data_IF_657463607409
#
_entry.id   IF_657463607409
#
_cell.length_a   1.000
_cell.length_b   1.000
_cell.length_c   1.000
_cell.angle_alpha   90.00
_cell.angle_beta   90.00
_cell.angle_gamma   90.00
#
_symmetry.space_group_name_H-M   'P 1'
#
loop_
_entity.id
_entity.type
_entity.pdbx_description
1 polymer ?
#
# COMPACT_ATOMS: atom_id res chain seq x y z
N UNK A 1 35.03 67.84 13.46
CA UNK A 1 36.09 69.22 11.94
C UNK A 1 37.07 68.50 11.54
N UNK A 2 37.24 68.38 10.39
CA UNK A 2 37.55 67.51 9.26
C UNK A 2 39.03 67.74 9.53
N UNK A 3 40.48 67.01 9.53
CA UNK A 3 41.01 66.74 8.30
C UNK A 3 42.10 65.75 8.29
N UNK A 4 42.49 65.05 7.43
CA UNK A 4 43.92 64.86 6.51
C UNK A 4 44.37 63.74 7.31
N UNK A 5 45.56 63.28 6.23
CA UNK A 5 45.98 62.48 5.26
C UNK A 5 47.02 61.66 5.28
N UNK A 6 46.98 60.54 4.46
CA UNK A 6 48.13 59.62 4.16
C UNK A 6 48.86 58.75 3.92
N UNK A 7 48.34 57.63 2.77
CA UNK A 7 48.79 56.36 1.77
C UNK A 7 50.38 56.25 2.46
N UNK A 8 50.46 55.08 2.60
CA UNK A 8 51.59 53.96 2.37
C UNK A 8 50.85 52.48 1.91
N UNK A 9 51.23 52.59 0.46
CA UNK A 9 50.88 51.20 -0.60
C UNK A 9 51.88 50.04 -0.28
N UNK A 10 51.12 49.15 -0.72
CA UNK A 10 52.27 47.38 -0.42
C UNK A 10 51.40 46.77 -1.32
N UNK A 11 51.61 46.15 -2.81
CA UNK A 11 51.44 45.40 -2.90
C UNK A 11 51.42 44.08 -3.19
N UNK A 12 50.92 43.07 -2.90
CA UNK A 12 51.36 41.55 -3.31
C UNK A 12 50.10 40.94 -3.77
N UNK A 13 50.88 40.28 -5.12
CA UNK A 13 50.00 39.84 -5.78
C UNK A 13 49.82 38.16 -5.88
N UNK A 14 48.89 37.61 -6.21
CA UNK A 14 48.42 36.47 -5.98
C UNK A 14 47.87 35.58 -7.03
N UNK A 15 47.63 35.09 -7.74
CA UNK A 15 46.78 35.10 -9.32
C UNK A 15 45.97 34.02 -9.05
N UNK A 16 44.66 34.56 -9.33
CA UNK A 16 43.58 33.07 -9.11
C UNK A 16 42.96 32.68 -10.51
N UNK A 17 43.75 31.34 -10.96
CA UNK A 17 43.16 30.38 -11.94
C UNK A 17 41.90 30.00 -11.73
N UNK A 18 40.91 30.14 -12.61
CA UNK A 18 39.96 30.31 -13.25
C UNK A 18 40.12 29.11 -13.87
N UNK A 19 39.16 27.85 -13.59
CA UNK A 19 39.12 26.85 -14.00
C UNK A 19 37.36 26.62 -14.92
N UNK A 20 37.85 27.20 -16.56
CA UNK A 20 36.62 26.92 -17.03
C UNK A 20 36.33 25.56 -17.58
N UNK A 21 35.15 24.74 -17.07
CA UNK A 21 34.79 23.54 -17.59
C UNK A 21 33.52 23.73 -18.17
N UNK A 22 34.28 23.60 -19.48
CA UNK A 22 32.81 23.78 -21.03
C UNK A 22 31.50 22.64 -20.39
N UNK A 23 30.27 23.05 -20.15
CA UNK A 23 29.25 22.25 -20.17
C UNK A 23 28.46 22.52 -21.70
N UNK A 24 28.75 21.75 -22.46
CA UNK A 24 28.38 21.38 -23.77
C UNK A 24 27.08 20.75 -23.41
N UNK A 25 25.81 21.24 -23.28
CA UNK A 25 24.31 21.04 -22.73
C UNK A 25 23.55 21.37 -24.30
N UNK A 26 24.06 21.20 -25.38
CA UNK A 26 22.80 21.98 -26.05
C UNK A 26 20.94 21.56 -26.26
N UNK A 27 20.56 22.83 -25.63
CA UNK A 27 19.27 23.11 -25.69
C UNK A 27 18.42 22.69 -27.21
N UNK A 28 18.20 21.23 -27.10
CA UNK A 28 16.59 21.67 -28.02
C UNK A 28 15.94 22.17 -28.15
N UNK A 29 15.61 23.73 -28.55
CA UNK A 29 13.94 24.39 -28.64
C UNK A 29 13.18 23.93 -29.24
N UNK A 30 12.13 23.07 -28.70
CA UNK A 30 11.06 22.61 -29.20
C UNK A 30 10.20 23.74 -29.46
N UNK A 31 9.05 24.16 -30.60
CA UNK A 31 8.31 25.29 -30.77
C UNK A 31 6.97 25.12 -30.05
N UNK A 32 6.92 26.34 -29.32
CA UNK A 32 5.40 26.41 -28.72
C UNK A 32 4.44 25.77 -29.68
N UNK A 33 3.86 24.79 -29.33
CA UNK A 33 2.57 24.54 -29.87
C UNK A 33 1.10 25.03 -28.92
N UNK A 34 0.29 25.42 -29.33
CA UNK A 34 -0.94 26.69 -29.44
C UNK A 34 -1.08 25.59 -27.80
N UNK A 35 -2.39 26.55 -26.84
CA UNK A 35 -2.60 26.64 -25.87
C UNK A 35 -4.04 25.76 -26.07
N UNK A 36 -3.73 24.13 -25.70
CA UNK A 36 -4.82 23.13 -25.07
C UNK A 36 -5.97 23.80 -24.60
N UNK A 37 -7.17 24.38 -25.17
CA UNK A 37 -8.19 24.76 -24.38
C UNK A 37 -8.99 23.03 -23.30
N UNK A 38 -8.92 23.57 -22.17
CA UNK A 38 -9.40 22.87 -21.60
C UNK A 38 -10.69 22.87 -22.16
N UNK A 39 -11.07 21.84 -22.31
CA UNK A 39 -12.91 21.93 -22.37
C UNK A 39 -13.96 20.92 -21.20
N UNK A 40 -13.27 20.69 -20.32
CA UNK A 40 -14.41 19.99 -19.36
C UNK A 40 -14.13 20.26 -17.69
N UNK A 41 -15.59 20.40 -17.33
CA UNK A 41 -15.74 20.71 -16.08
C UNK A 41 -15.25 19.62 -15.07
N UNK A 42 -14.96 20.20 -13.55
CA UNK A 42 -14.51 19.06 -12.78
C UNK A 42 -15.60 18.11 -12.17
N UNK A 43 -16.19 17.24 -12.68
CA UNK A 43 -17.53 16.32 -12.43
C UNK A 43 -17.25 15.19 -13.95
N UNK A 44 -16.20 15.24 -15.36
CA UNK A 44 -16.32 14.53 -16.06
C UNK A 44 -15.59 13.49 -16.21
N UNK A 45 -14.32 14.02 -15.34
CA UNK A 45 -13.59 12.39 -15.02
C UNK A 45 -14.13 11.22 -14.57
N UNK A 46 -15.24 11.49 -14.15
CA UNK A 46 -15.86 9.89 -13.69
C UNK A 46 -16.09 9.16 -15.12
N UNK A 47 -15.20 8.47 -15.46
CA UNK A 47 -14.87 7.00 -16.30
C UNK A 47 -16.14 6.21 -15.95
N UNK A 48 -17.19 6.14 -16.23
CA UNK A 48 -18.67 5.12 -16.07
C UNK A 48 -17.91 3.87 -16.09
N UNK A 49 -17.42 2.93 -14.79
CA UNK A 49 -16.67 1.61 -14.90
C UNK A 49 -17.56 0.97 -15.83
N UNK A 50 -17.66 0.52 -16.86
CA UNK A 50 -18.35 -0.51 -17.70
C UNK A 50 -17.71 -1.34 -16.96
N UNK A 51 -19.13 -2.26 -16.21
CA UNK A 51 -18.97 -3.59 -15.48
C UNK A 51 -18.78 -4.68 -16.94
N UNK A 52 -17.65 -4.85 -17.17
CA UNK A 52 -17.27 -5.78 -17.85
C UNK A 52 -17.02 -7.37 -16.99
N UNK A 53 -17.95 -8.49 -17.15
CA UNK A 53 -16.84 -9.29 -16.02
C UNK A 53 -15.65 -10.05 -16.97
N UNK A 54 -14.78 -9.71 -16.05
CA UNK A 54 -13.14 -10.32 -16.71
C UNK A 54 -13.76 -12.38 -17.56
N UNK A 55 -13.73 -12.42 -18.48
CA UNK A 55 -14.27 -13.20 -18.95
C UNK A 55 -13.16 -14.74 -18.54
N UNK A 56 -14.31 -15.56 -18.06
CA UNK A 56 -13.66 -16.73 -17.70
C UNK A 56 -12.28 -17.23 -17.37
N UNK A 57 -12.11 -17.15 -15.43
CA UNK A 57 -12.56 -18.58 -14.67
C UNK A 57 -12.48 -17.86 -13.38
N UNK A 58 -13.94 -18.34 -12.67
CA UNK A 58 -13.79 -18.07 -11.43
C UNK A 58 -13.23 -18.94 -10.63
N UNK A 59 -11.48 -19.24 -10.42
CA UNK A 59 -10.57 -19.46 -9.38
C UNK A 59 -11.65 -19.58 -8.04
N UNK A 60 -12.18 -20.74 -7.41
CA UNK A 60 -13.03 -21.27 -6.62
C UNK A 60 -11.49 -21.12 -5.56
N UNK A 61 -11.18 -20.38 -4.97
CA UNK A 61 -10.24 -20.44 -3.94
C UNK A 61 -11.26 -19.99 -2.44
N UNK A 62 -11.21 -20.80 -2.44
CA UNK A 62 -12.81 -20.68 -1.03
C UNK A 62 -11.91 -21.90 -0.11
N UNK A 63 -11.15 -20.26 1.28
CA UNK A 63 -10.91 -21.10 2.10
C UNK A 63 -12.18 -21.62 2.87
N UNK A 64 -12.23 -22.94 3.61
CA UNK A 64 -13.40 -23.66 4.66
C UNK A 64 -13.09 -23.06 5.71
N UNK A 65 -13.98 -22.53 6.91
CA UNK A 65 -13.93 -21.79 7.64
C UNK A 65 -14.92 -22.65 8.65
N UNK A 66 -14.78 -23.51 9.71
CA UNK A 66 -16.22 -24.74 10.40
C UNK A 66 -16.09 -23.70 11.66
N UNK A 67 -17.09 -23.25 12.06
CA UNK A 67 -17.68 -23.25 13.25
C UNK A 67 -18.45 -24.25 14.00
N UNK A 68 -17.46 -24.43 15.52
CA UNK A 68 -17.93 -25.25 16.27
C UNK A 68 -18.35 -24.65 17.54
N UNK A 69 -19.30 -25.48 18.50
CA UNK A 69 -19.47 -24.60 19.48
C UNK A 69 -18.33 -24.74 20.47
N UNK A 70 -17.07 -25.14 20.21
CA UNK A 70 -15.78 -24.81 21.03
C UNK A 70 -14.46 -24.41 20.63
N UNK A 71 -14.60 -24.27 18.82
CA UNK A 71 -12.97 -23.90 18.04
C UNK A 71 -13.95 -23.38 16.75
N UNK A 72 -13.16 -22.40 16.06
CA UNK A 72 -12.74 -22.43 14.93
C UNK A 72 -12.02 -22.56 14.10
N UNK A 73 -12.21 -23.55 13.54
CA UNK A 73 -11.25 -24.06 12.15
C UNK A 73 -11.15 -23.53 10.78
N UNK A 74 -9.91 -23.04 10.49
CA UNK A 74 -9.80 -22.75 9.14
C UNK A 74 -9.35 -24.18 8.23
N UNK A 75 -9.49 -24.55 7.76
CA UNK A 75 -9.01 -25.46 6.47
C UNK A 75 -8.35 -24.86 5.82
N UNK A 76 -7.24 -25.66 4.83
CA UNK A 76 -5.89 -25.20 4.39
C UNK A 76 -6.98 -25.06 2.59
N UNK A 77 -6.59 -23.86 1.75
CA UNK A 77 -7.29 -23.17 0.67
C UNK A 77 -6.62 -24.76 0.06
N UNK A 78 -5.17 -25.12 -0.22
CA UNK A 78 -4.87 -26.16 -1.21
C UNK A 78 -4.63 -27.65 -0.79
N UNK A 79 -5.24 -28.79 -1.41
CA UNK A 79 -5.06 -29.98 -1.26
C UNK A 79 -3.77 -30.24 -0.93
N UNK A 80 -2.65 -29.61 -0.76
CA UNK A 80 -1.38 -29.85 -0.80
C UNK A 80 -1.18 -29.13 1.05
N UNK A 81 -1.62 -27.87 1.21
CA UNK A 81 -0.67 -27.95 2.28
C UNK A 81 -2.55 -28.94 3.26
N UNK A 82 -1.55 -29.47 4.23
CA UNK A 82 -2.41 -30.30 4.93
C UNK A 82 -2.12 -29.84 6.40
N UNK A 83 -2.09 -28.64 6.79
CA UNK A 83 -2.05 -28.06 7.96
C UNK A 83 -3.56 -27.02 8.18
N UNK A 84 -4.28 -26.80 9.48
CA UNK A 84 -5.45 -26.12 9.73
C UNK A 84 -4.96 -25.48 10.55
N UNK A 85 -5.60 -23.91 10.63
CA UNK A 85 -5.50 -23.53 11.99
C UNK A 85 -6.52 -23.83 12.85
N UNK A 86 -6.52 -24.00 14.04
CA UNK A 86 -7.57 -24.01 15.33
C UNK A 86 -7.87 -23.07 16.35
N UNK A 87 -8.63 -22.39 16.71
CA UNK A 87 -8.81 -21.68 17.64
C UNK A 87 -9.68 -21.88 18.20
N UNK A 88 -9.17 -22.22 19.81
CA UNK A 88 -10.01 -22.60 20.84
C UNK A 88 -11.32 -20.82 21.39
N UNK A 89 -12.48 -21.60 21.43
CA UNK A 89 -13.29 -20.21 21.84
C UNK A 89 -13.60 -20.10 23.34
N UNK A 90 -13.29 -20.98 24.26
CA UNK A 90 -12.92 -20.85 25.46
C UNK A 90 -11.67 -19.85 26.14
N UNK A 91 -10.50 -20.66 25.65
CA UNK A 91 -9.36 -19.48 25.80
C UNK A 91 -9.06 -18.76 25.06
N UNK A 92 -9.67 -18.57 23.54
CA UNK A 92 -8.40 -17.94 22.54
C UNK A 92 -7.54 -18.00 22.28
N UNK A 93 -6.91 -19.42 22.74
CA UNK A 93 -5.63 -19.89 22.09
C UNK A 93 -5.58 -20.44 20.85
N UNK A 94 -4.58 -20.43 19.65
CA UNK A 94 -4.61 -20.61 18.55
C UNK A 94 -3.11 -22.57 18.31
N UNK A 95 -3.90 -22.29 17.22
CA UNK A 95 -2.66 -23.78 17.21
C UNK A 95 -2.34 -24.48 15.76
N UNK A 96 -1.87 -24.91 15.35
CA UNK A 96 -1.77 -25.56 14.07
C UNK A 96 -2.06 -26.76 13.92
N UNK A 97 -2.91 -27.59 13.28
CA UNK A 97 -2.90 -29.31 13.44
C UNK A 97 -3.10 -29.52 12.02
N UNK A 98 -2.29 -30.75 11.82
CA UNK A 98 -2.17 -31.61 10.60
C UNK A 98 -4.22 -31.93 9.91
N UNK A 99 -4.64 -31.85 9.27
CA UNK A 99 -6.11 -32.21 8.70
C UNK A 99 -6.57 -33.69 9.25
N UNK A 100 -5.42 -34.62 8.70
CA UNK A 100 -5.32 -35.93 9.00
C UNK A 100 -5.81 -36.16 10.33
N UNK A 101 -5.23 -35.08 11.25
CA UNK A 101 -5.71 -35.67 13.11
C UNK A 101 -7.06 -34.91 13.33
N UNK A 102 -7.75 -34.11 12.82
CA UNK A 102 -8.80 -33.29 13.15
C UNK A 102 -9.61 -33.75 13.34
N UNK A 103 -10.15 -33.81 14.65
CA UNK A 103 -11.47 -34.08 15.03
C UNK A 103 -12.59 -33.10 14.64
N UNK A 104 -13.42 -33.13 13.53
CA UNK A 104 -13.97 -31.85 13.73
C UNK A 104 -16.04 -32.64 14.10
N UNK A 105 -16.55 -31.82 14.90
CA UNK A 105 -17.63 -32.18 15.76
C UNK A 105 -18.66 -31.61 14.42
N UNK A 106 -19.83 -33.03 14.48
CA UNK A 106 -21.16 -33.29 13.19
C UNK A 106 -21.84 -31.75 13.69
N UNK A 107 -21.96 -31.12 14.92
CA UNK A 107 -22.32 -29.90 14.77
C UNK A 107 -21.49 -28.69 14.41
N UNK A 108 -21.69 -27.86 13.10
CA UNK A 108 -21.06 -27.04 12.74
C UNK A 108 -21.31 -26.55 11.42
N UNK A 109 -20.99 -25.12 11.39
CA UNK A 109 -21.80 -24.07 10.33
C UNK A 109 -20.50 -23.97 9.74
N UNK A 110 -20.45 -23.78 8.32
CA UNK A 110 -19.46 -23.86 7.57
C UNK A 110 -19.57 -22.29 6.85
N UNK A 111 -18.71 -21.68 7.13
CA UNK A 111 -18.45 -20.03 6.94
C UNK A 111 -17.39 -20.22 5.63
N UNK A 112 -18.19 -19.86 4.24
CA UNK A 112 -16.76 -19.53 3.20
C UNK A 112 -16.13 -18.56 2.98
N UNK A 113 -14.62 -18.45 2.89
CA UNK A 113 -13.96 -17.16 3.05
C UNK A 113 -12.89 -17.05 1.69
N UNK A 114 -12.23 -16.11 1.06
CA UNK A 114 -11.50 -15.88 0.79
C UNK A 114 -9.61 -16.03 1.43
N UNK A 115 -9.75 -14.70 2.32
CA UNK A 115 -9.06 -15.52 3.17
C UNK A 115 -9.33 -14.83 4.64
N UNK A 116 -8.09 -15.61 5.81
CA UNK A 116 -7.94 -15.31 6.92
C UNK A 116 -7.57 -13.87 6.86
N UNK A 117 -8.10 -12.74 7.36
CA UNK A 117 -7.46 -11.14 7.50
C UNK A 117 -6.58 -10.78 8.69
N UNK A 118 -7.01 -11.58 9.68
CA UNK A 118 -6.24 -12.22 10.93
C UNK A 118 -6.94 -11.59 12.06
N UNK A 119 -6.54 -11.20 13.59
CA UNK A 119 -7.29 -11.14 14.58
C UNK A 119 -7.72 -9.37 14.99
N UNK A 120 -8.57 -9.20 15.71
CA UNK A 120 -9.01 -8.11 16.26
C UNK A 120 -9.66 -8.19 17.61
N UNK A 121 -9.25 -7.56 18.29
CA UNK A 121 -9.71 -6.95 20.19
C UNK A 121 -10.31 -5.53 19.93
N UNK A 122 -11.81 -6.03 19.79
CA UNK A 122 -12.44 -4.35 20.27
C UNK A 122 -13.62 -4.71 21.43
N UNK A 123 -12.74 -3.79 22.56
CA UNK A 123 -13.21 -3.75 23.65
C UNK A 123 -12.31 -4.68 24.58
N UNK A 124 -13.34 -5.98 25.15
CA UNK A 124 -13.48 -6.92 26.00
C UNK A 124 -13.50 -8.36 25.12
N UNK A 125 -14.04 -7.95 23.65
CA UNK A 125 -14.08 -9.08 22.76
C UNK A 125 -13.51 -9.21 21.64
N UNK A 126 -12.62 -10.23 21.05
CA UNK A 126 -11.74 -10.63 20.27
C UNK A 126 -12.97 -11.45 19.12
N UNK A 127 -12.48 -11.09 17.74
CA UNK A 127 -12.77 -11.82 16.64
C UNK A 127 -11.50 -12.13 15.70
N UNK A 128 -11.78 -13.08 15.11
CA UNK A 128 -11.64 -13.84 13.81
C UNK A 128 -12.27 -12.49 12.66
N UNK A 129 -11.16 -12.06 11.55
CA UNK A 129 -11.52 -11.19 10.96
C UNK A 129 -11.50 -12.06 9.30
N UNK A 130 -12.38 -12.05 8.55
CA UNK A 130 -12.29 -12.85 7.53
C UNK A 130 -12.83 -11.96 6.18
N UNK A 131 -12.33 -12.22 5.00
CA UNK A 131 -12.58 -11.75 4.00
C UNK A 131 -13.64 -12.56 3.38
N UNK A 132 -14.81 -12.72 3.22
CA UNK A 132 -15.96 -13.36 2.64
C UNK A 132 -16.52 -13.14 1.55
N UNK A 133 -16.21 -12.16 0.94
CA UNK A 133 -16.85 -11.92 -0.53
C UNK A 133 -15.68 -10.83 -1.27
N UNK A 134 -15.12 -11.47 -1.75
CA UNK A 134 -14.28 -10.75 -3.16
C UNK A 134 -14.62 -11.02 -4.74
N UNK A 135 -14.04 -10.17 -5.34
CA UNK A 135 -13.67 -10.29 -6.82
C UNK A 135 -12.09 -10.01 -7.15
N UNK A 136 -12.26 -11.12 -8.36
CA UNK A 136 -10.58 -10.96 -8.78
C UNK A 136 -11.09 -10.15 -9.94
N UNK A 137 -9.89 -8.71 -9.01
CA UNK A 137 -9.62 -7.68 -9.76
C UNK A 137 -8.60 -7.59 -11.65
N UNK A 138 -7.87 -8.22 -11.14
CA UNK A 138 -6.52 -8.22 -11.77
C UNK A 138 -5.73 -9.46 -11.98
N UNK A 139 -5.08 -9.80 -12.82
CA UNK A 139 -4.13 -11.18 -12.98
C UNK A 139 -2.63 -10.45 -13.64
N UNK A 140 -1.72 -10.52 -12.68
CA UNK A 140 -0.36 -9.79 -13.14
C UNK A 140 0.51 -11.59 -13.08
N UNK A 141 0.81 -11.53 -13.97
CA UNK A 141 1.70 -12.91 -14.72
C UNK A 141 0.99 -13.99 -13.95
N UNK A 142 1.40 -14.83 -12.67
CA UNK A 142 0.58 -16.10 -12.00
C UNK A 142 0.23 -15.73 -10.91
N UNK A 143 -0.49 -14.15 -10.56
CA UNK A 143 -0.33 -13.68 -9.30
C UNK A 143 -2.12 -13.08 -9.35
N UNK A 144 -3.16 -13.71 -8.99
CA UNK A 144 -4.34 -12.83 -8.67
C UNK A 144 -4.78 -11.96 -7.75
N UNK A 145 -5.39 -11.30 -8.33
CA UNK A 145 -5.27 -9.76 -7.35
C UNK A 145 -7.09 -9.65 -6.81
N UNK A 146 -7.25 -9.61 -5.62
CA UNK A 146 -8.88 -9.62 -5.22
C UNK A 146 -8.91 -8.74 -4.17
N UNK A 147 -10.11 -8.08 -4.66
CA UNK A 147 -10.46 -6.69 -4.02
C UNK A 147 -11.75 -7.37 -2.79
N UNK A 148 -11.55 -6.74 -1.61
CA UNK A 148 -12.87 -7.34 -0.68
C UNK A 148 -13.93 -6.57 -0.68
N UNK A 149 -15.31 -7.71 -1.30
CA UNK A 149 -16.50 -6.80 -1.32
C UNK A 149 -17.20 -6.89 0.20
N UNK A 150 -16.29 -7.89 0.47
CA UNK A 150 -17.25 -8.25 2.32
C UNK A 150 -16.30 -8.87 3.28
N UNK A 151 -16.49 -8.44 4.40
CA UNK A 151 -15.86 -8.90 5.52
C UNK A 151 -16.37 -8.69 6.57
N UNK A 152 -16.37 -10.77 7.29
CA UNK A 152 -17.40 -10.40 8.28
C UNK A 152 -15.78 -10.61 9.95
N UNK A 153 -16.36 -10.67 10.70
CA UNK A 153 -16.48 -10.80 12.37
C UNK A 153 -16.88 -11.45 12.73
N UNK A 154 -15.83 -12.47 13.04
CA UNK A 154 -16.24 -13.89 14.02
C UNK A 154 -16.25 -13.84 15.48
N UNK A 155 -16.84 -13.98 16.27
CA UNK A 155 -16.59 -13.28 17.84
C UNK A 155 -15.82 -14.94 17.97
N UNK A 156 -14.96 -15.17 18.82
CA UNK A 156 -13.83 -16.31 19.62
C UNK A 156 -14.69 -16.40 20.31
N UNK A 157 -15.41 -15.47 21.55
CA UNK A 157 -15.90 -15.96 22.29
C UNK A 157 -17.37 -16.49 22.60
N UNK A 158 -17.18 -17.51 23.98
CA UNK A 158 -18.49 -18.14 23.95
C UNK A 158 -18.83 -17.48 25.51
N UNK A 159 -18.08 -16.50 26.45
CA UNK A 159 -18.54 -16.10 27.32
C UNK A 159 -20.32 -15.68 27.42
N UNK A 160 -20.76 -15.67 29.03
CA UNK A 160 -22.20 -15.43 28.97
C UNK A 160 -21.65 -13.53 28.86
N UNK A 161 -22.60 -13.16 27.95
CA UNK A 161 -22.76 -12.11 27.62
C UNK A 161 -22.68 -11.08 28.82
N UNK A 162 -21.92 -9.78 29.01
CA UNK A 162 -21.28 -8.93 29.74
C UNK A 162 -22.57 -8.32 30.08
N UNK A 163 -22.62 -8.70 31.93
CA UNK A 163 -23.87 -8.33 32.64
C UNK A 163 -24.38 -6.86 32.51
N UNK A 164 -23.32 -5.64 31.81
CA UNK A 164 -23.81 -4.93 31.13
C UNK A 164 -24.24 -4.66 29.94
N UNK A 165 -25.53 -4.22 29.09
CA UNK A 165 -25.97 -4.91 27.92
C UNK A 165 -25.80 -3.14 27.15
N UNK A 166 -25.03 -2.16 27.98
CA UNK A 166 -24.46 -1.13 27.29
C UNK A 166 -22.74 -1.76 26.52
N UNK A 167 -21.98 -2.45 27.12
CA UNK A 167 -20.91 -2.85 26.79
C UNK A 167 -21.34 -3.83 24.76
N UNK A 168 -22.09 -4.60 25.68
CA UNK A 168 -22.31 -5.65 24.52
C UNK A 168 -22.81 -4.80 23.16
N UNK A 169 -23.66 -3.76 23.11
CA UNK A 169 -24.07 -2.92 22.21
C UNK A 169 -22.69 -2.13 21.95
N UNK A 170 -21.96 -1.45 22.53
CA UNK A 170 -21.17 -0.93 22.24
C UNK A 170 -19.98 -1.51 21.47
N UNK A 171 -19.32 -3.05 22.05
CA UNK A 171 -18.90 -3.91 21.11
C UNK A 171 -19.39 -3.95 19.82
N UNK A 172 -20.40 -4.51 19.82
CA UNK A 172 -21.02 -5.16 18.63
C UNK A 172 -21.48 -3.36 17.45
N UNK A 173 -21.57 -2.26 17.95
CA UNK A 173 -21.29 -1.04 16.74
C UNK A 173 -20.07 -1.30 16.46
N UNK A 174 -19.12 -1.58 17.32
CA UNK A 174 -17.28 -0.83 17.04
C UNK A 174 -17.09 -2.49 16.08
N UNK A 175 -17.65 -3.15 15.69
CA UNK A 175 -17.37 -4.23 15.35
C UNK A 175 -18.05 -4.56 13.98
N UNK A 176 -19.39 -4.20 13.56
CA UNK A 176 -20.13 -3.41 12.61
C UNK A 176 -19.47 -2.45 11.86
N UNK A 177 -18.66 -1.40 12.76
CA UNK A 177 -18.36 -0.69 11.79
C UNK A 177 -16.82 -0.72 11.31
N UNK A 178 -16.06 -1.55 11.95
CA UNK A 178 -15.10 -2.42 11.46
C UNK A 178 -15.43 -2.83 10.23
N UNK A 179 -16.53 -4.17 10.25
CA UNK A 179 -16.96 -4.88 9.03
C UNK A 179 -17.58 -3.67 8.06
N UNK A 180 -18.35 -2.67 8.22
CA UNK A 180 -18.21 -1.58 7.13
C UNK A 180 -17.06 -0.95 6.70
N UNK A 181 -15.94 -0.63 7.58
CA UNK A 181 -14.87 0.03 7.18
C UNK A 181 -14.37 -1.20 5.63
N UNK A 182 -14.12 -2.27 6.57
CA UNK A 182 -12.54 -3.25 5.28
C UNK A 182 -13.75 -3.64 4.60
N UNK A 183 -15.45 -3.78 4.24
CA UNK A 183 -16.22 -3.88 3.40
C UNK A 183 -16.01 -2.22 2.23
N UNK A 184 -15.75 -1.30 2.22
CA UNK A 184 -15.51 -0.76 1.51
C UNK A 184 -14.51 -0.41 0.94
N UNK A 185 -15.18 -0.30 -0.83
CA UNK A 185 -13.77 -0.04 -1.89
C UNK A 185 -12.58 0.17 -1.26
N UNK A 186 -11.30 -0.43 -2.14
CA UNK A 186 -10.17 -0.10 -1.64
C UNK A 186 -9.06 -0.80 -1.05
N UNK A 187 -9.96 -2.25 -0.60
CA UNK A 187 -9.31 -3.49 -0.08
C UNK A 187 -8.95 -4.42 -0.77
N UNK A 188 -7.37 -4.80 -0.64
CA UNK A 188 -7.03 -5.52 -1.64
C UNK A 188 -6.17 -6.41 -1.71
N UNK A 189 -5.33 -7.61 -1.59
CA UNK A 189 -4.75 -8.53 -1.54
C UNK A 189 -4.48 -9.80 -2.73
N UNK A 190 -2.99 -10.51 -2.44
CA UNK A 190 -3.21 -11.97 -3.09
C UNK A 190 -2.84 -13.05 -2.60
N UNK A 191 -3.25 -13.96 -2.80
CA UNK A 191 -2.61 -14.83 -2.22
C UNK A 191 -0.95 -15.79 -2.58
N UNK A 192 -0.47 -15.74 -1.69
CA UNK A 192 1.04 -16.12 -1.85
C UNK A 192 1.64 -15.24 -2.58
N UNK A 193 1.61 -13.97 -2.32
CA UNK A 193 2.14 -12.78 -2.96
C UNK A 193 1.77 -11.51 -1.78
N UNK A 194 3.05 -10.61 -1.71
CA UNK A 194 2.32 -9.42 -0.94
C UNK A 194 2.92 -8.09 -1.73
N UNK A 195 1.55 -7.81 -1.97
CA UNK A 195 1.19 -6.84 -2.90
C UNK A 195 1.53 -5.47 -1.98
N UNK A 196 1.95 -5.24 -0.52
CA UNK A 196 2.60 -4.23 -0.08
C UNK A 196 4.11 -3.89 -0.81
N UNK A 197 4.77 -4.50 -1.46
CA UNK A 197 6.26 -4.31 -2.59
C UNK A 197 5.39 -4.45 -4.03
N UNK A 198 6.37 -3.20 -4.87
CA UNK A 198 6.02 -3.24 -5.97
C UNK A 198 6.78 -4.64 -6.93
N UNK A 199 6.04 -4.89 -7.82
CA UNK A 199 6.00 -6.51 -8.65
C UNK A 199 7.67 -6.30 -9.08
N UNK A 200 8.15 -5.26 -9.62
CA UNK A 200 9.92 -4.35 -10.10
C UNK A 200 10.94 -5.39 -8.87
N UNK A 201 10.29 -5.39 -7.73
CA UNK A 201 11.31 -6.02 -6.43
C UNK A 201 10.89 -7.57 -6.10
N UNK A 202 10.07 -8.01 -7.13
CA UNK A 202 9.47 -9.80 -6.58
C UNK A 202 10.35 -10.43 -7.06
N UNK A 203 11.09 -9.68 -8.62
CA UNK A 203 11.49 -10.77 -9.65
C UNK A 203 13.19 -11.06 -8.29
N UNK A 204 13.89 -9.83 -8.39
CA UNK A 204 15.25 -10.13 -7.75
C UNK A 204 15.08 -10.98 -5.85
N UNK A 205 13.57 -11.56 -5.18
CA UNK A 205 13.72 -12.39 -3.95
C UNK A 205 14.52 -13.92 -4.60
N UNK A 206 13.99 -13.98 -5.79
CA UNK A 206 14.02 -15.64 -6.28
C UNK A 206 15.43 -16.51 -6.26
N UNK A 207 16.40 -15.65 -6.03
CA UNK A 207 17.50 -16.60 -5.70
C UNK A 207 18.40 -16.68 -4.33
N UNK A 208 17.71 -16.87 -2.99
CA UNK A 208 18.70 -16.42 -1.92
C UNK A 208 16.92 -17.20 -1.07
N UNK A 209 16.97 -18.54 -0.61
CA UNK A 209 16.49 -19.16 0.27
C UNK A 209 16.49 -18.56 1.52
N UNK A 210 15.20 -16.90 1.79
CA UNK A 210 15.35 -16.51 2.68
C UNK A 210 13.72 -17.18 3.48
N UNK A 211 13.79 -17.92 4.70
CA UNK A 211 12.46 -18.15 5.16
C UNK A 211 12.07 -16.90 5.82
N UNK A 212 12.18 -15.80 5.41
CA UNK A 212 11.58 -14.45 6.05
C UNK A 212 10.09 -14.74 5.52
N UNK A 213 9.37 -14.37 7.08
CA UNK A 213 7.93 -14.68 6.68
C UNK A 213 7.22 -13.37 5.22
N UNK A 214 6.11 -13.14 4.84
CA UNK A 214 5.84 -12.12 4.44
C UNK A 214 5.35 -11.09 5.14
N UNK A 215 5.43 -11.16 6.38
CA UNK A 215 5.47 -10.22 7.19
C UNK A 215 6.49 -10.03 7.42
N UNK A 216 8.03 -9.90 7.48
CA UNK A 216 9.02 -9.43 7.82
C UNK A 216 9.63 -8.73 6.63
N UNK A 217 9.16 -9.74 5.53
CA UNK A 217 10.19 -8.90 4.41
C UNK A 217 8.86 -7.65 4.09
N UNK A 218 7.64 -7.41 4.05
CA UNK A 218 6.64 -6.83 3.39
C UNK A 218 6.80 -5.60 4.14
N UNK A 219 6.41 -4.59 3.00
CA UNK A 219 6.61 -3.07 3.41
C UNK A 219 5.53 -2.38 4.09
N UNK A 220 6.17 -2.30 5.26
CA UNK A 220 5.18 -1.85 6.77
C UNK A 220 4.22 -0.44 6.27
N UNK A 221 4.66 0.27 5.47
CA UNK A 221 3.74 1.51 5.03
C UNK A 221 2.55 0.94 4.24
N UNK A 222 2.81 -0.32 4.08
CA UNK A 222 1.11 -0.35 2.45
C UNK A 222 0.45 -2.06 3.46
N UNK A 223 1.10 -2.75 3.95
CA UNK A 223 0.84 -3.94 5.00
C UNK A 223 -0.45 -3.17 6.36
N UNK A 224 -1.52 -3.10 5.60
CA UNK A 224 -2.94 -2.56 6.58
C UNK A 224 -3.23 -3.48 7.40
N UNK A 225 -2.77 -4.58 7.28
CA UNK A 225 -3.67 -5.55 8.54
C UNK A 225 -2.45 -6.55 8.63
N UNK A 226 -1.22 -5.65 9.12
CA UNK A 226 0.38 -6.38 9.91
C UNK A 226 -0.43 -6.81 11.41
N UNK A 227 -0.50 -5.96 11.89
CA UNK A 227 -0.84 -6.11 12.98
C UNK A 227 -2.41 -6.78 13.55
N UNK A 228 -3.27 -7.34 12.94
CA UNK A 228 -3.74 -8.10 12.77
C UNK A 228 -3.33 -10.02 12.62
N UNK A 229 -2.46 -9.37 12.04
CA UNK A 229 -1.30 -10.84 11.45
C UNK A 229 -0.54 -11.07 12.76
N UNK A 230 0.15 -10.40 13.79
CA UNK A 230 1.35 -10.72 14.32
C UNK A 230 0.56 -12.51 14.60
N UNK A 231 -0.74 -12.70 15.34
CA UNK A 231 -0.79 -13.61 16.05
C UNK A 231 -0.05 -14.96 15.17
N UNK A 232 -0.46 -14.97 14.23
CA UNK A 232 0.02 -15.97 13.46
C UNK A 232 1.90 -16.63 13.43
N UNK A 233 2.65 -14.91 13.89
CA UNK A 233 4.01 -15.57 14.34
C UNK A 233 4.25 -16.57 15.28
N UNK A 234 3.71 -16.49 16.45
CA UNK A 234 3.48 -17.13 17.40
C UNK A 234 3.41 -18.61 17.05
N UNK A 235 3.31 -19.27 16.36
CA UNK A 235 3.10 -20.53 15.44
C UNK A 235 3.80 -20.64 14.75
N UNK A 236 5.21 -19.96 14.61
CA UNK A 236 6.27 -20.46 13.61
C UNK A 236 5.98 -20.29 12.13
N UNK A 237 6.39 -21.20 11.69
CA UNK A 237 6.56 -21.32 10.12
C UNK A 237 5.38 -21.84 9.32
N UNK A 238 4.39 -22.66 10.44
CA UNK A 238 3.33 -23.49 9.87
C UNK A 238 2.07 -22.41 9.90
N UNK A 239 2.39 -21.46 11.33
CA UNK A 239 1.24 -20.08 11.30
C UNK A 239 1.46 -18.82 10.35
N UNK A 240 2.76 -19.04 9.91
CA UNK A 240 3.18 -17.52 8.83
C UNK A 240 2.34 -18.01 7.15
N UNK A 241 2.56 -19.06 6.91
CA UNK A 241 1.68 -19.70 5.90
C UNK A 241 0.31 -19.37 5.53
N UNK A 242 -0.12 -18.42 7.13
CA UNK A 242 -2.01 -17.88 6.76
C UNK A 242 -2.02 -16.57 6.89
N UNK A 243 -0.88 -16.09 6.73
CA UNK A 243 -0.21 -14.37 6.41
C UNK A 243 -0.97 -14.74 5.15
N UNK A 244 -2.26 -13.28 4.88
CA UNK A 244 -2.04 -12.33 3.86
C UNK A 244 -2.26 -11.22 4.20
N UNK A 245 -1.09 -10.68 3.20
CA UNK A 245 -0.98 -9.00 3.27
C UNK A 245 -2.42 -8.59 2.55
N UNK A 246 -2.66 -7.33 3.23
CA UNK A 246 -3.81 -6.29 2.65
C UNK A 246 -3.41 -5.10 2.34
N UNK A 247 -3.84 -4.63 1.20
CA UNK A 247 -3.17 -2.96 0.90
C UNK A 247 -4.44 -2.34 0.73
N UNK A 248 -4.55 -0.78 0.81
CA UNK A 248 -5.07 0.04 0.64
C UNK A 248 -4.95 0.76 -0.25
N UNK A 249 -5.99 1.18 -1.47
CA UNK A 249 -6.01 1.96 -2.57
C UNK A 249 -6.97 1.35 -3.75
N UNK A 250 -6.03 0.94 -4.60
CA UNK A 250 -7.05 1.14 -6.24
C UNK A 250 -6.09 -0.17 -6.41
N UNK A 251 -7.03 -0.94 -7.29
CA UNK A 251 -6.22 -2.09 -8.42
C UNK A 251 -6.90 -1.72 -10.01
N UNK A 252 -6.58 -1.64 -10.97
CA UNK A 252 -7.36 -1.36 -12.16
C UNK A 252 -6.17 -2.12 -13.21
N UNK A 253 -7.06 -3.53 -13.91
CA UNK A 253 -6.34 -4.26 -15.29
C UNK A 253 -7.03 -3.72 -16.30
N UNK A 254 -6.93 -3.63 -17.30
CA UNK A 254 -7.02 -3.36 -18.68
C UNK A 254 -6.38 -3.98 -20.10
N UNK A 255 -6.82 -4.93 -20.81
CA UNK A 255 -6.07 -5.51 -21.69
C UNK A 255 -6.25 -4.76 -23.21
N UNK A 256 -5.74 -4.29 -24.10
CA UNK A 256 -5.28 -3.42 -25.18
C UNK A 256 -4.94 -4.41 -26.64
N UNK A 257 -5.66 -4.27 -27.43
CA UNK A 257 -4.96 -5.25 -28.70
C UNK A 257 -4.02 -3.78 -29.44
N UNK A 258 -2.95 -4.54 -29.73
CA UNK A 258 -2.02 -3.72 -30.71
C UNK A 258 -2.55 -3.79 -32.37
N UNK A 259 -1.91 -2.74 -32.64
CA UNK A 259 -2.35 -2.65 -34.07
C UNK A 259 -1.45 -3.77 -35.09
N UNK A 260 -1.78 -4.39 -36.24
CA UNK A 260 -0.72 -5.49 -37.05
C UNK A 260 -0.11 -4.50 -37.29
N UNK A 261 0.57 -3.09 -37.85
CA UNK A 261 1.68 -3.02 -38.27
C UNK A 261 2.81 -2.83 -36.77
N UNK A 262 2.48 -3.08 -35.95
CA UNK A 262 3.50 -3.23 -34.96
C UNK A 262 3.89 -4.77 -33.95
N UNK A 263 2.52 -5.55 -34.34
CA UNK A 263 2.91 -7.37 -34.62
C UNK A 263 3.80 -7.73 -35.30
N UNK A 264 5.16 -8.35 -34.47
CA UNK A 264 5.94 -9.23 -35.29
C UNK A 264 5.73 -10.46 -34.27
N UNK A 265 6.49 -11.59 -35.23
CA UNK A 265 6.38 -12.97 -34.95
C UNK A 265 7.13 -13.43 -33.29
N UNK A 266 7.56 -12.22 -32.48
CA UNK A 266 7.99 -12.12 -31.10
C UNK A 266 7.51 -10.80 -30.40
N UNK A 267 6.08 -10.02 -31.00
CA UNK A 267 5.29 -9.36 -29.92
C UNK A 267 4.21 -10.00 -29.96
N UNK A 268 3.67 -9.88 -28.95
CA UNK A 268 1.95 -10.46 -28.59
C UNK A 268 1.10 -9.38 -29.14
N UNK A 269 0.30 -10.26 -29.89
CA UNK A 269 -0.93 -9.10 -30.35
C UNK A 269 -1.95 -8.35 -29.21
N UNK A 270 -1.31 -8.48 -27.53
CA UNK A 270 -2.31 -7.81 -26.74
C UNK A 270 -1.24 -7.76 -25.96
N UNK A 271 -1.56 -6.14 -24.76
CA UNK A 271 -0.67 -6.12 -23.55
C UNK A 271 -1.60 -5.62 -22.94
N UNK A 272 -1.70 -6.34 -21.38
CA UNK A 272 -2.25 -5.69 -20.31
C UNK A 272 -1.72 -5.24 -19.39
N UNK A 273 -2.24 -3.67 -19.19
CA UNK A 273 -1.81 -2.55 -18.48
C UNK A 273 -2.54 -2.82 -16.84
N UNK A 274 -1.58 -3.14 -16.12
CA UNK A 274 -2.28 -3.13 -14.40
C UNK A 274 -1.63 -1.80 -13.83
N UNK A 275 -2.79 -1.01 -13.37
CA UNK A 275 -2.65 0.03 -12.21
C UNK A 275 -2.50 -0.36 -10.87
N UNK A 276 -1.63 -0.27 -9.94
CA UNK A 276 -1.55 -0.48 -8.37
C UNK A 276 -1.48 0.77 -7.42
N UNK A 277 -2.30 1.28 -7.22
CA UNK A 277 -1.96 2.41 -5.94
C UNK A 277 -2.32 1.73 -4.67
N UNK A 278 -0.97 2.37 -3.92
CA UNK A 278 -0.76 1.81 -2.26
C UNK A 278 -0.83 2.66 -1.68
N UNK A 279 -1.86 2.75 -0.82
CA UNK A 279 -1.82 4.16 0.25
C UNK A 279 -0.94 3.72 1.43
N UNK A 280 -0.54 4.23 2.12
CA UNK A 280 0.24 4.25 3.58
C UNK A 280 -0.39 4.02 4.48
N UNK A 281 -0.37 3.10 5.20
CA UNK A 281 -0.72 2.93 6.53
C UNK A 281 -0.42 4.17 7.63
N UNK A 282 0.94 4.22 7.95
CA UNK A 282 1.84 5.61 8.30
C UNK A 282 0.84 7.23 8.22
N UNK A 283 0.40 6.99 8.97
CA UNK A 283 -0.44 8.57 9.56
C UNK A 283 -1.57 8.68 7.86
N UNK A 284 -2.14 7.37 7.93
CA UNK A 284 -3.79 7.50 7.56
C UNK A 284 -4.61 7.99 8.61
N UNK A 285 -5.57 8.97 8.33
CA UNK A 285 -6.38 8.87 8.44
C UNK A 285 -6.62 10.41 9.58
N UNK A 286 -5.52 10.95 10.33
CA UNK A 286 -6.20 12.30 11.00
C UNK A 286 -6.28 13.37 9.68
N UNK A 287 -7.14 13.87 9.95
CA UNK A 287 -7.81 14.81 9.39
C UNK A 287 -6.84 16.04 9.33
N UNK A 288 -5.82 15.98 10.31
CA UNK A 288 -4.45 17.01 10.22
C UNK A 288 -3.38 16.61 9.97
N UNK A 289 -3.62 15.24 9.65
CA UNK A 289 -1.86 14.47 8.89
C UNK A 289 -1.46 15.12 7.80
N UNK A 290 -1.51 16.66 7.70
CA UNK A 290 -0.94 17.31 6.37
C UNK A 290 0.62 16.89 7.07
N UNK A 291 1.64 17.16 5.72
CA UNK A 291 2.75 17.01 6.07
C UNK A 291 4.09 16.22 6.71
N UNK A 292 5.12 16.10 6.63
CA UNK A 292 5.45 15.00 7.87
C UNK A 292 5.76 15.03 8.89
N UNK A 293 5.91 13.77 9.80
CA UNK A 293 6.26 13.62 11.24
C UNK A 293 7.37 13.90 11.86
N UNK A 294 7.71 13.44 12.69
CA UNK A 294 9.56 13.86 13.20
C UNK A 294 10.25 12.71 12.57
N UNK A 295 9.81 11.29 11.94
CA UNK A 295 10.33 10.39 11.54
C UNK A 295 10.42 10.45 9.76
N UNK A 296 9.95 11.24 9.19
CA UNK A 296 9.68 11.44 7.85
C UNK A 296 8.61 10.84 7.45
N UNK A 297 7.27 10.41 7.83
CA UNK A 297 6.48 9.63 7.16
C UNK A 297 5.56 10.64 6.61
N UNK A 298 5.24 10.83 5.09
CA UNK A 298 4.38 11.85 5.02
C UNK A 298 3.27 11.11 5.04
N UNK A 299 2.03 12.17 5.42
CA UNK A 299 0.59 12.24 5.41
C UNK A 299 0.28 11.92 4.06
N UNK A 300 -1.04 10.78 3.75
CA UNK A 300 -1.40 10.63 2.83
C UNK A 300 -0.29 10.09 1.66
N UNK A 301 0.49 9.41 1.65
CA UNK A 301 1.56 9.04 0.91
C UNK A 301 1.14 7.51 0.31
N UNK A 302 1.20 7.98 -1.06
CA UNK A 302 0.75 6.94 -1.90
C UNK A 302 1.93 6.19 -2.86
N UNK A 303 2.23 5.11 -3.34
CA UNK A 303 2.31 4.69 -4.47
C UNK A 303 1.67 3.97 -5.35
N UNK A 304 2.14 4.59 -6.97
CA UNK A 304 1.47 3.84 -7.81
C UNK A 304 2.28 3.53 -8.37
N UNK A 305 1.91 1.89 -9.16
CA UNK A 305 3.01 1.08 -9.98
C UNK A 305 2.18 0.83 -10.99
N UNK A 306 2.53 1.23 -12.13
CA UNK A 306 2.07 0.61 -13.54
C UNK A 306 2.55 -0.80 -14.09
N UNK A 307 2.27 -1.99 -13.80
CA UNK A 307 2.51 -2.89 -14.99
C UNK A 307 2.43 -3.63 -16.14
N UNK A 308 2.76 -4.04 -17.05
CA UNK A 308 2.43 -3.89 -18.31
C UNK A 308 3.56 -5.26 -18.69
N UNK A 309 2.39 -5.85 -19.22
CA UNK A 309 2.68 -7.34 -19.97
C UNK A 309 2.32 -7.60 -21.10
N UNK A 310 3.15 -8.17 -22.22
CA UNK A 310 3.44 -8.41 -23.53
C UNK A 310 4.18 -9.69 -23.84
N UNK A 311 3.69 -10.41 -24.70
CA UNK A 311 4.26 -12.13 -24.55
C UNK A 311 4.82 -12.15 -24.21
N UNK A 312 4.56 -12.44 -22.50
CA UNK A 312 5.38 -13.13 -21.38
C UNK A 312 6.62 -12.54 -21.08
N UNK A 313 6.90 -11.23 -21.26
CA UNK A 313 7.42 -9.94 -20.93
C UNK A 313 6.97 -9.12 -19.79
N UNK A 314 7.18 -8.71 -18.45
CA UNK A 314 6.52 -8.25 -17.77
C UNK A 314 7.23 -7.31 -17.68
N UNK A 315 7.25 -5.45 -17.59
CA UNK A 315 7.69 -4.08 -17.00
C UNK A 315 6.82 -3.65 -16.01
N UNK A 316 7.72 -2.99 -14.96
CA UNK A 316 6.71 -2.00 -13.86
C UNK A 316 8.01 -0.78 -13.95
N UNK A 317 6.98 0.48 -13.86
CA UNK A 317 6.57 1.47 -13.30
C UNK A 317 6.26 2.16 -12.51
N UNK A 318 7.03 2.53 -10.94
CA UNK A 318 6.84 3.42 -9.91
C UNK A 318 6.96 4.77 -9.77
N UNK A 319 5.80 5.32 -9.34
CA UNK A 319 5.82 6.25 -9.00
C UNK A 319 5.11 6.74 -7.50
N UNK A 320 5.77 7.59 -6.57
CA UNK A 320 4.94 7.93 -5.09
C UNK A 320 4.85 9.07 -5.68
N UNK A 321 3.74 9.04 -4.58
CA UNK A 321 3.37 11.17 -3.92
C UNK A 321 3.05 11.34 -2.49
N UNK A 322 2.83 11.83 -2.03
CA UNK A 322 2.88 12.41 -0.32
C UNK A 322 2.38 13.88 -0.50
N UNK A 323 2.32 14.01 1.27
CA UNK A 323 1.82 15.61 1.20
C UNK A 323 3.49 16.44 1.18
N UNK A 324 3.35 18.07 1.06
CA UNK A 324 4.28 18.71 1.04
C UNK A 324 5.76 18.13 2.28
N UNK A 325 6.78 18.06 2.45
CA UNK A 325 7.73 17.50 3.11
C UNK A 325 7.84 18.98 4.27
N UNK A 326 6.94 19.37 5.13
CA UNK A 326 6.77 20.28 5.88
C UNK A 326 6.45 19.51 7.20
N UNK A 327 6.76 19.73 8.64
CA UNK A 327 6.58 19.64 9.50
C UNK A 327 5.49 20.40 9.83
N UNK A 328 4.23 21.09 9.92
CA UNK A 328 3.44 21.81 10.57
C UNK A 328 2.38 21.67 11.03
N UNK A 329 1.91 22.49 12.18
CA UNK A 329 0.99 22.38 12.84
C UNK A 329 -0.35 23.50 12.51
N UNK A 330 -0.92 23.35 12.85
CA UNK A 330 -2.57 24.09 11.85
C UNK A 330 -2.71 24.39 13.49
N UNK A 331 -2.89 25.74 14.62
CA UNK A 331 -3.15 25.78 15.08
C UNK A 331 -4.89 25.60 16.25
N UNK A 332 -5.44 25.80 14.79
CA UNK A 332 -7.03 25.80 14.38
C UNK A 332 -7.69 25.41 12.98
N UNK A 333 -8.11 24.80 12.80
CA UNK A 333 -9.11 24.34 11.49
C UNK A 333 -9.73 25.71 10.88
N UNK A 334 -8.93 26.53 9.85
CA UNK A 334 -9.65 27.43 9.12
C UNK A 334 -9.59 28.97 9.31
N UNK A 335 -8.31 29.32 10.43
CA UNK A 335 -8.62 30.52 10.95
C UNK A 335 -7.13 31.47 11.30
N UNK A 336 -5.81 30.47 11.06
CA UNK A 336 -4.86 31.15 10.77
C UNK A 336 -3.68 30.39 9.73
N UNK A 337 -2.69 30.70 9.56
CA UNK A 337 -1.49 30.50 8.92
C UNK A 337 -1.19 29.29 9.33
N UNK A 338 -0.89 28.23 8.65
CA UNK A 338 -0.23 27.22 9.89
C UNK A 338 1.52 26.91 9.74
N UNK A 339 1.83 27.18 11.48
CA UNK A 339 3.11 27.13 11.56
C UNK A 339 4.06 26.51 11.31
N UNK A 340 5.27 26.77 10.41
CA UNK A 340 5.90 25.67 9.97
C UNK A 340 7.37 25.67 11.27
N UNK A 341 7.65 23.97 10.98
CA UNK A 341 9.05 23.89 11.85
C UNK A 341 10.10 23.57 11.13
N UNK A 342 11.05 24.93 10.61
CA UNK A 342 12.01 24.85 9.51
C UNK A 342 12.94 23.73 9.98
N UNK A 343 13.65 23.77 11.57
CA UNK A 343 14.87 22.87 11.72
C UNK A 343 14.47 21.34 11.73
N UNK A 344 13.06 21.31 12.10
CA UNK A 344 12.24 19.52 12.36
C UNK A 344 11.92 18.97 10.47
N UNK A 345 11.66 20.01 9.40
CA UNK A 345 11.00 19.76 8.66
C UNK A 345 12.19 19.07 7.87
N UNK A 346 13.57 20.19 7.75
CA UNK A 346 15.07 19.84 7.58
C UNK A 346 15.38 18.26 7.28
N UNK A 347 15.07 18.06 9.02
CA UNK A 347 15.72 16.50 9.38
C UNK A 347 14.78 15.78 9.03
N UNK A 348 13.55 16.06 9.10
CA UNK A 348 12.16 14.84 8.67
C UNK A 348 12.27 14.72 6.91
N UNK A 349 12.65 15.25 6.29
CA UNK A 349 12.69 15.50 4.84
C UNK A 349 13.74 14.39 4.71
N UNK A 350 14.87 14.93 5.20
CA UNK A 350 16.20 14.01 4.76
C UNK A 350 15.88 12.64 4.86
N UNK A 351 15.58 11.98 6.53
CA UNK A 351 14.66 10.87 6.63
C UNK A 351 13.92 10.37 5.85
N UNK A 352 13.06 11.16 4.99
CA UNK A 352 11.90 10.80 4.32
C UNK A 352 12.55 10.09 3.22
N UNK A 353 13.18 10.85 2.21
CA UNK A 353 14.55 11.05 1.40
C UNK A 353 14.97 9.83 1.37
N UNK A 354 15.68 9.24 2.21
CA UNK A 354 16.67 8.51 2.93
C UNK A 354 15.77 7.00 2.84
N UNK A 355 14.65 6.94 3.54
CA UNK A 355 13.67 5.54 3.37
C UNK A 355 13.27 5.58 2.07
N UNK A 356 13.39 6.46 0.63
CA UNK A 356 12.33 6.06 -0.25
C UNK A 356 14.20 6.07 -1.08
N UNK A 357 15.10 6.06 -0.90
CA UNK A 357 16.59 5.70 -1.72
C UNK A 357 16.87 4.58 -0.89
N UNK A 358 16.57 4.21 0.37
CA UNK A 358 17.54 2.53 1.24
C UNK A 358 16.78 1.56 1.50
N UNK A 359 15.45 2.35 0.71
CA UNK A 359 14.18 0.57 0.74
C UNK A 359 15.37 -0.23 0.23
N UNK A 360 14.45 -1.55 0.40
CA UNK A 360 15.17 -3.02 -0.17
C UNK A 360 14.62 -2.79 -1.19
N UNK A 361 16.19 -3.12 -1.94
CA UNK A 361 16.25 -2.96 -3.46
C UNK A 361 16.57 -1.53 -4.07
N UNK A 362 17.01 -0.88 -3.77
CA UNK A 362 16.75 0.70 -4.29
C UNK A 362 15.45 1.20 -5.02
N UNK A 363 14.19 0.92 -4.38
CA UNK A 363 13.40 1.16 -5.57
C UNK A 363 13.75 2.79 -5.97
N UNK A 364 13.69 3.51 -5.80
CA UNK A 364 13.85 4.57 -6.48
C UNK A 364 15.52 5.28 -6.40
N UNK A 365 15.87 5.47 -7.78
CA UNK A 365 17.40 5.48 -8.77
C UNK A 365 17.28 7.18 -7.66
N UNK A 366 16.38 7.83 -8.08
CA UNK A 366 16.30 9.49 -7.86
C UNK A 366 15.11 10.02 -7.32
N UNK A 367 15.26 11.00 -6.51
CA UNK A 367 13.75 11.85 -5.84
C UNK A 367 13.79 13.06 -6.36
N UNK A 368 12.96 13.64 -6.98
CA UNK A 368 12.57 14.68 -7.38
C UNK A 368 10.95 15.67 -6.70
N UNK A 369 10.87 16.80 -5.99
CA UNK A 369 10.50 17.46 -5.55
C UNK A 369 9.64 18.06 -6.72
N UNK A 370 8.56 17.98 -6.52
CA UNK A 370 7.69 19.07 -7.74
C UNK A 370 6.52 19.74 -6.71
N UNK A 371 6.89 20.85 -6.98
CA UNK A 371 5.62 21.63 -6.45
C UNK A 371 4.72 21.93 -7.43
N UNK A 372 3.36 21.57 -6.98
CA UNK A 372 2.02 21.72 -8.11
C UNK A 372 1.40 22.65 -8.36
N UNK A 373 1.82 23.49 -6.72
CA UNK A 373 1.28 25.33 -7.00
C UNK A 373 1.93 26.18 -7.19
N UNK A 374 1.68 26.59 -8.40
CA UNK A 374 2.00 27.42 -9.47
C UNK A 374 1.97 28.95 -8.04
N UNK A 375 2.43 29.22 -8.19
CA UNK A 375 2.53 30.88 -7.67
C UNK A 375 1.96 31.87 -9.02
N UNK A 376 0.64 32.03 -8.73
CA UNK A 376 0.02 33.15 -10.09
C UNK A 376 0.88 34.53 -9.96
N UNK A 377 1.87 34.71 -9.38
CA UNK A 377 2.62 35.80 -9.35
C UNK A 377 3.35 35.86 -10.27
N UNK A 378 4.45 34.29 -11.14
CA UNK A 378 5.06 34.06 -11.28
C UNK A 378 5.77 33.60 -12.73
N UNK A 379 5.51 33.46 -14.05
CA UNK A 379 5.28 32.90 -14.87
C UNK A 379 6.29 32.10 -15.61
N UNK A 380 7.07 31.81 -14.83
CA UNK A 380 8.48 31.21 -15.37
C UNK A 380 9.46 30.68 -14.11
N UNK A 381 9.08 29.87 -12.77
CA UNK A 381 9.84 29.23 -12.48
C UNK A 381 8.75 27.83 -12.49
N UNK A 382 9.33 26.86 -13.03
CA UNK A 382 8.86 25.56 -12.44
C UNK A 382 10.44 25.08 -11.41
N UNK A 383 10.62 25.12 -10.06
CA UNK A 383 10.94 24.54 -9.40
C UNK A 383 10.69 23.28 -8.72
#
# INVERSE_FOLDING_TARGET
KKSKKKDAKATADESKQEVEVESSAKMVVVPETAPIKRTRAPGDYLISVPEKPVSGTSAKILLKVLLTGDAIICLPRSTESQIALVVDRFSGSMSTIACADLKISESKVEIPAYAVLGFITVLSERFLVLATECTCVAVVGSVQVFAISRADLISLSIQPAPTDKSQVADVANLALGIERFLSTQGFFFAIGCDLSRPFVLMEHTTTTSSSASLLDSGDDRFFWNREMCLEFTLLGDEGRNWIVPMIHGAVHSEEFSLADSVVSEQVSSTITATLISRRSRLRAWPRDAKGLDIDGNSGGFIETEQVLECGGVMGSYLIARGSCPLIWVQKSPGLSSPLVDEEGSTMALRKHIEVLLAGDGQKFKSVALLSVVGSAKDDNTVS
#
